data_IF_415766598934
#
_entry.id   IF_415766598934
#
_cell.length_a   1.000
_cell.length_b   1.000
_cell.length_c   1.000
_cell.angle_alpha   90.00
_cell.angle_beta   90.00
_cell.angle_gamma   90.00
#
_symmetry.space_group_name_H-M   'P 1'
#
loop_
_entity.id
_entity.type
_entity.pdbx_description
1 polymer ?
#
# COMPACT_ATOMS: atom_id res chain seq x y z
N UNK A 1 7.16 3.86 -17.57
CA UNK A 1 7.51 4.48 -18.47
C UNK A 1 7.56 5.83 -17.80
N UNK A 2 7.40 6.46 -17.06
CA UNK A 2 7.46 7.46 -16.37
C UNK A 2 9.00 8.19 -16.08
N UNK A 3 9.33 6.96 -15.09
CA UNK A 3 10.95 7.13 -14.48
C UNK A 3 11.99 7.22 -15.78
N UNK A 4 11.40 6.63 -17.09
CA UNK A 4 12.39 6.49 -18.19
C UNK A 4 12.96 8.03 -18.65
N UNK A 5 12.24 9.03 -18.63
CA UNK A 5 12.71 10.26 -18.69
C UNK A 5 13.17 11.05 -17.98
N UNK A 6 13.88 10.84 -16.81
CA UNK A 6 14.91 11.05 -16.21
C UNK A 6 16.10 10.23 -15.80
N UNK A 7 15.96 9.15 -16.54
CA UNK A 7 17.26 8.35 -16.50
C UNK A 7 18.00 7.74 -17.65
N UNK A 8 19.23 7.99 -18.19
CA UNK A 8 19.78 7.36 -18.83
C UNK A 8 19.05 6.05 -19.45
N UNK A 9 19.41 5.62 -21.23
CA UNK A 9 19.37 4.65 -21.25
C UNK A 9 19.89 3.30 -20.45
N UNK A 10 19.56 2.08 -20.31
CA UNK A 10 20.01 1.10 -19.77
C UNK A 10 20.49 1.60 -18.09
N UNK A 11 20.23 2.66 -17.86
CA UNK A 11 20.01 2.64 -16.41
C UNK A 11 19.13 2.37 -15.21
N UNK A 12 17.60 2.19 -15.90
CA UNK A 12 16.33 1.87 -15.61
C UNK A 12 16.21 0.55 -15.80
N UNK A 13 16.43 -0.13 -15.04
CA UNK A 13 15.65 -1.75 -15.39
C UNK A 13 14.45 -2.09 -14.43
N UNK A 14 13.75 -2.86 -15.60
CA UNK A 14 12.02 -2.92 -14.76
C UNK A 14 12.12 -4.57 -15.72
N UNK A 15 11.39 -4.88 -14.23
CA UNK A 15 11.30 -6.71 -14.23
C UNK A 15 10.18 -6.84 -13.75
N UNK A 16 8.83 -7.71 -14.27
CA UNK A 16 7.90 -7.79 -14.15
C UNK A 16 7.31 -9.26 -14.04
N UNK A 17 6.57 -9.76 -12.72
CA UNK A 17 6.84 -11.31 -12.58
C UNK A 17 4.93 -11.80 -11.48
N UNK A 18 4.58 -11.86 -12.54
CA UNK A 18 3.33 -12.90 -12.21
C UNK A 18 4.02 -13.96 -11.17
N UNK A 19 2.66 -14.13 -10.05
CA UNK A 19 2.66 -15.44 -9.35
C UNK A 19 1.36 -16.43 -8.97
N UNK A 20 2.20 -17.44 -8.74
CA UNK A 20 0.97 -18.16 -8.44
C UNK A 20 1.38 -19.22 -7.77
N UNK A 21 1.18 -19.72 -6.38
CA UNK A 21 1.55 -20.52 -5.61
C UNK A 21 0.55 -21.77 -5.44
N UNK A 22 -0.67 -22.02 -5.89
CA UNK A 22 -1.21 -23.03 -5.87
C UNK A 22 -1.06 -24.63 -5.76
N UNK A 23 0.30 -24.71 -6.87
CA UNK A 23 0.88 -26.15 -7.02
C UNK A 23 2.35 -26.02 -6.47
N UNK A 24 3.20 -26.96 -6.43
CA UNK A 24 4.92 -27.34 -6.04
C UNK A 24 5.34 -26.88 -7.30
N UNK A 25 4.18 -27.57 -8.33
CA UNK A 25 4.58 -27.22 -9.97
C UNK A 25 4.78 -25.76 -10.09
N UNK A 26 4.11 -24.80 -9.66
CA UNK A 26 4.22 -23.39 -9.97
C UNK A 26 4.47 -22.60 -9.51
N UNK A 27 5.28 -22.94 -7.81
CA UNK A 27 5.91 -22.54 -7.02
C UNK A 27 7.53 -22.53 -7.77
N UNK A 28 7.49 -23.83 -7.71
CA UNK A 28 9.01 -24.15 -8.51
C UNK A 28 8.97 -23.58 -10.17
N UNK A 29 8.28 -23.09 -10.80
CA UNK A 29 8.24 -21.96 -11.90
C UNK A 29 8.63 -20.87 -11.97
N UNK A 30 7.80 -20.33 -10.51
CA UNK A 30 8.40 -18.86 -9.63
C UNK A 30 9.39 -18.90 -9.12
N UNK A 31 10.05 -19.83 -8.44
CA UNK A 31 11.37 -20.19 -7.64
C UNK A 31 12.26 -20.29 -9.05
N UNK A 32 12.31 -20.38 -10.50
CA UNK A 32 13.32 -20.77 -11.37
C UNK A 32 12.92 -19.17 -12.02
N UNK A 33 11.81 -18.28 -12.19
CA UNK A 33 12.14 -17.43 -12.97
C UNK A 33 12.70 -16.34 -12.33
N UNK A 34 12.48 -16.53 -10.25
CA UNK A 34 13.27 -15.94 -9.70
C UNK A 34 14.46 -15.67 -9.66
N UNK A 35 14.77 -16.94 -9.72
CA UNK A 35 16.45 -17.21 -9.68
C UNK A 35 17.24 -16.32 -11.54
N UNK A 36 16.81 -16.60 -12.66
CA UNK A 36 16.82 -15.78 -13.67
C UNK A 36 16.43 -14.30 -13.59
N UNK A 37 15.79 -13.98 -12.64
CA UNK A 37 15.27 -12.28 -12.83
C UNK A 37 16.64 -11.58 -11.65
N UNK A 38 17.19 -12.59 -10.90
CA UNK A 38 18.57 -12.50 -10.17
C UNK A 38 19.68 -12.32 -10.54
N UNK A 39 19.77 -13.50 -11.40
CA UNK A 39 20.92 -13.38 -12.81
C UNK A 39 21.24 -11.86 -13.61
N UNK A 40 19.99 -11.19 -13.79
CA UNK A 40 19.81 -10.23 -14.52
C UNK A 40 20.22 -8.66 -13.70
N UNK A 41 19.96 -8.85 -12.56
CA UNK A 41 19.67 -8.16 -11.11
C UNK A 41 21.12 -8.00 -11.28
N UNK A 42 21.99 -8.99 -10.84
CA UNK A 42 23.24 -9.49 -10.47
C UNK A 42 24.21 -8.89 -11.19
N UNK A 43 24.01 -8.40 -12.49
CA UNK A 43 24.62 -8.20 -13.47
C UNK A 43 24.92 -6.66 -13.21
N UNK A 44 24.00 -6.13 -12.44
CA UNK A 44 24.21 -4.42 -12.05
C UNK A 44 24.96 -4.21 -10.90
N UNK A 45 25.73 -3.34 -11.28
CA UNK A 45 26.81 -2.68 -10.21
C UNK A 45 26.85 -2.31 -8.84
N UNK A 46 25.45 -1.48 -9.23
CA UNK A 46 25.20 -0.75 -7.59
C UNK A 46 23.60 -0.43 -8.67
N UNK A 47 22.62 -0.87 -7.49
CA UNK A 47 21.19 -0.16 -7.43
C UNK A 47 20.28 0.67 -6.05
N UNK A 48 19.43 0.71 -6.90
CA UNK A 48 18.62 1.00 -5.62
C UNK A 48 17.37 -0.16 -5.71
N UNK A 49 16.91 -0.40 -5.08
CA UNK A 49 16.17 -1.50 -5.84
C UNK A 49 14.37 -1.07 -5.28
N UNK A 50 13.25 -1.03 -5.88
CA UNK A 50 11.79 -0.91 -5.52
C UNK A 50 11.76 -2.34 -6.22
N UNK A 51 10.23 -2.37 -5.51
CA UNK A 51 9.58 -3.56 -5.58
C UNK A 51 8.24 -2.63 -4.99
N UNK A 52 7.07 -3.51 -6.47
CA UNK A 52 5.89 -3.21 -6.31
C UNK A 52 4.83 -4.40 -6.52
N UNK A 53 4.44 -4.38 -4.94
CA UNK A 53 3.35 -5.74 -4.62
C UNK A 53 2.27 -5.79 -5.19
N UNK A 54 1.36 -6.11 -6.16
CA UNK A 54 0.03 -5.85 -6.38
C UNK A 54 -0.61 -7.16 -6.13
N UNK A 55 -1.37 -7.60 -5.17
CA UNK A 55 -3.00 -8.34 -4.47
C UNK A 55 -3.38 -8.03 -4.11
N UNK A 56 -4.75 -8.91 -4.03
CA UNK A 56 -5.86 -9.04 -2.67
C UNK A 56 -5.51 -9.43 -1.47
N UNK A 57 -6.17 -8.55 -0.73
CA UNK A 57 -6.33 -9.47 0.81
C UNK A 57 -6.81 -9.93 0.97
N UNK A 58 -7.69 -10.91 2.03
CA UNK A 58 -8.93 -11.92 1.96
C UNK A 58 -9.48 -10.72 3.31
N UNK A 59 -10.89 -10.38 2.93
CA UNK A 59 -11.56 -9.53 3.79
C UNK A 59 -11.65 -10.06 5.54
N UNK A 60 -11.39 -11.56 5.74
CA UNK A 60 -12.07 -12.07 7.48
C UNK A 60 -11.00 -12.13 7.86
N UNK A 61 -9.67 -11.97 6.94
CA UNK A 61 -8.12 -12.77 7.85
C UNK A 61 -6.85 -12.06 7.74
N UNK A 62 -7.22 -11.10 6.42
CA UNK A 62 -6.68 -10.10 5.72
C UNK A 62 -4.87 -10.51 5.14
N UNK A 63 -5.35 -12.45 4.65
CA UNK A 63 -3.98 -13.76 3.97
C UNK A 63 -3.59 -12.47 2.57
N UNK A 64 -2.93 -12.89 1.71
CA UNK A 64 -3.17 -12.68 0.76
C UNK A 64 -3.18 -13.61 -0.32
N UNK A 65 -3.67 -12.80 -1.22
CA UNK A 65 -3.95 -13.67 -2.32
C UNK A 65 -2.70 -14.90 -2.95
N UNK A 66 -2.87 -15.87 -3.50
CA UNK A 66 -1.79 -16.56 -3.66
C UNK A 66 -2.32 -17.23 -4.70
N UNK A 67 -3.13 -17.13 -5.79
CA UNK A 67 -3.23 -17.77 -6.57
C UNK A 67 -4.75 -17.89 -6.87
N UNK A 68 -4.68 -19.03 -8.16
CA UNK A 68 -6.51 -19.50 -7.96
C UNK A 68 -6.65 -20.99 -8.26
N UNK A 69 -7.37 -21.75 -7.92
CA UNK A 69 -8.18 -22.70 -8.23
C UNK A 69 -9.04 -22.59 -9.45
N UNK A 70 -8.45 -23.49 -10.32
CA UNK A 70 -8.93 -23.67 -11.31
C UNK A 70 -9.90 -24.92 -11.58
N UNK A 71 -11.13 -25.16 -10.51
CA UNK A 71 -12.18 -25.67 -10.98
C UNK A 71 -12.62 -25.97 -12.47
N UNK A 72 -12.90 -26.75 -13.64
CA UNK A 72 -13.41 -26.00 -15.15
C UNK A 72 -14.48 -25.37 -15.38
N UNK A 73 -14.92 -24.90 -13.99
CA UNK A 73 -16.32 -24.14 -14.25
C UNK A 73 -16.29 -22.97 -13.23
N UNK A 74 -15.23 -22.62 -12.46
CA UNK A 74 -15.22 -20.96 -11.32
C UNK A 74 -13.79 -20.93 -10.84
N UNK A 75 -12.85 -20.14 -11.20
CA UNK A 75 -11.83 -19.73 -10.34
C UNK A 75 -12.45 -19.33 -8.74
N UNK A 76 -11.19 -20.42 -8.23
CA UNK A 76 -11.70 -20.07 -6.51
C UNK A 76 -10.21 -19.51 -6.18
N UNK A 77 -10.24 -18.14 -5.40
CA UNK A 77 -8.69 -17.96 -5.15
C UNK A 77 -8.49 -18.28 -3.86
N UNK A 78 -6.98 -18.40 -3.98
CA UNK A 78 -6.35 -18.98 -2.81
C UNK A 78 -5.80 -17.89 -2.46
N UNK A 79 -6.06 -17.68 -0.64
CA UNK A 79 -4.98 -17.00 0.52
C UNK A 79 -4.55 -17.43 1.09
N UNK A 80 -2.94 -17.32 1.45
CA UNK A 80 -2.05 -17.77 2.41
C UNK A 80 -1.56 -16.32 3.21
N UNK A 81 -1.55 -17.10 4.47
CA UNK A 81 -0.27 -16.17 5.49
C UNK A 81 0.37 -15.06 5.07
N UNK A 82 0.75 -13.78 5.78
CA UNK A 82 1.23 -12.97 5.11
C UNK A 82 2.65 -13.35 5.00
N UNK A 83 3.52 -13.95 5.90
CA UNK A 83 4.80 -14.50 5.93
C UNK A 83 5.53 -15.50 4.85
N UNK A 84 3.83 -16.54 5.08
CA UNK A 84 4.33 -17.31 4.19
C UNK A 84 4.45 -17.17 2.65
N UNK A 85 3.23 -15.84 2.84
CA UNK A 85 3.44 -15.30 0.90
C UNK A 85 4.87 -14.25 0.75
N UNK A 86 5.41 -13.91 1.50
CA UNK A 86 6.85 -13.06 1.36
C UNK A 86 8.01 -14.25 0.96
N UNK A 87 8.03 -14.97 1.99
CA UNK A 87 8.27 -16.20 1.78
C UNK A 87 8.31 -17.13 0.25
N UNK A 88 7.31 -17.39 -0.51
CA UNK A 88 7.34 -17.44 -1.61
C UNK A 88 7.69 -16.51 -2.71
N UNK A 89 7.25 -15.64 -2.65
CA UNK A 89 7.80 -14.05 -3.73
C UNK A 89 9.46 -13.96 -3.54
N UNK A 90 10.58 -14.14 -2.58
CA UNK A 90 11.23 -13.94 -2.18
C UNK A 90 12.03 -15.52 -1.76
N UNK A 91 11.17 -16.75 -2.46
CA UNK A 91 11.99 -17.71 -2.39
C UNK A 91 13.46 -18.11 -2.79
N UNK A 92 13.95 -17.34 -3.62
CA UNK A 92 15.59 -16.97 -3.90
C UNK A 92 16.51 -16.67 -2.71
N UNK A 93 17.62 -16.53 -3.36
CA UNK A 93 18.97 -16.00 -2.40
C UNK A 93 18.89 -14.45 -2.75
N UNK A 94 17.75 -14.03 -2.74
CA UNK A 94 17.60 -12.58 -2.84
C UNK A 94 17.20 -11.65 -1.77
N UNK A 95 18.44 -12.22 -0.49
CA UNK A 95 18.16 -11.04 1.11
C UNK A 95 19.18 -10.09 0.13
N UNK A 96 20.26 -10.21 -0.28
CA UNK A 96 21.04 -8.75 -1.03
C UNK A 96 20.32 -7.93 -1.27
N UNK A 97 19.25 -8.59 -2.11
CA UNK A 97 18.04 -6.97 -3.36
C UNK A 97 17.13 -6.33 -2.51
N UNK A 98 16.98 -7.72 -1.23
CA UNK A 98 15.72 -6.68 -0.65
C UNK A 98 16.31 -5.98 0.52
N UNK A 99 17.45 -6.13 1.06
CA UNK A 99 18.24 -5.02 2.19
C UNK A 99 18.34 -4.27 1.58
N UNK A 100 17.87 -3.14 2.30
CA UNK A 100 18.04 -1.66 1.80
C UNK A 100 16.64 -1.04 0.87
N UNK A 101 15.82 -1.84 0.10
CA UNK A 101 14.33 -1.74 -0.33
C UNK A 101 13.32 -0.79 -0.32
N UNK A 102 12.99 -0.49 -1.10
CA UNK A 102 11.58 0.09 -0.76
C UNK A 102 10.70 -0.91 -1.42
N UNK A 103 9.55 -1.56 -0.68
CA UNK A 103 8.80 -2.11 -0.89
C UNK A 103 7.02 -1.08 -1.16
N UNK A 104 6.41 -1.17 -1.96
CA UNK A 104 5.25 -0.45 -2.24
C UNK A 104 3.87 -1.45 -2.39
N UNK A 105 2.93 -1.82 -1.30
CA UNK A 105 1.93 -2.52 -1.37
C UNK A 105 0.89 -2.20 -1.95
N UNK A 106 0.45 -2.65 -3.14
CA UNK A 106 -1.44 -1.92 -3.61
C UNK A 106 -1.62 -3.63 -3.32
N UNK A 107 -1.92 -3.24 -2.28
CA UNK A 107 -3.27 -4.20 -1.53
C UNK A 107 -4.49 -3.81 -0.70
N UNK A 108 -5.08 -4.17 -0.86
CA UNK A 108 -6.29 -3.85 0.15
C UNK A 108 -5.86 -3.83 1.57
N UNK A 109 -6.53 -2.64 2.03
CA UNK A 109 -6.51 -2.94 4.02
C UNK A 109 -6.50 -4.24 4.42
N UNK A 110 -7.43 -4.88 4.28
CA UNK A 110 -7.73 -5.76 5.58
C UNK A 110 -5.87 -6.61 5.89
N UNK A 111 -4.72 -6.19 4.94
CA UNK A 111 -3.50 -6.68 5.29
C UNK A 111 -2.95 -5.93 6.70
N UNK A 112 -3.59 -4.70 6.55
CA UNK A 112 -3.08 -3.89 7.81
C UNK A 112 -3.61 -3.20 8.95
N UNK A 113 -5.52 -4.27 8.58
CA UNK A 113 -6.44 -3.97 9.36
C UNK A 113 -6.08 -5.16 10.36
N UNK A 114 -5.89 -6.31 10.25
CA UNK A 114 -5.59 -7.26 10.83
C UNK A 114 -4.51 -7.86 11.55
N UNK A 115 -4.37 -7.90 12.94
CA UNK A 115 -3.39 -7.86 13.97
C UNK A 115 -2.61 -8.77 13.26
N UNK A 116 -2.67 -9.80 13.05
CA UNK A 116 -1.82 -11.06 12.77
C UNK A 116 -1.11 -10.71 11.48
N UNK A 117 -2.19 -10.77 10.08
CA UNK A 117 -1.46 -10.27 8.99
C UNK A 117 -0.45 -9.21 8.82
N UNK A 118 -0.53 -8.20 9.69
CA UNK A 118 0.26 -6.97 10.15
C UNK A 118 0.99 -7.28 10.80
N UNK A 119 1.25 -8.24 11.73
CA UNK A 119 2.52 -8.33 12.15
C UNK A 119 3.02 -9.22 11.51
N UNK A 120 2.38 -10.17 10.91
CA UNK A 120 3.58 -11.36 9.83
C UNK A 120 4.13 -10.49 8.86
N UNK A 121 3.82 -9.04 8.42
CA UNK A 121 4.04 -8.39 7.57
C UNK A 121 5.39 -7.85 8.11
N UNK A 122 5.44 -6.89 9.10
CA UNK A 122 6.20 -6.54 9.74
C UNK A 122 7.44 -7.35 10.19
N UNK A 123 7.42 -8.83 10.99
CA UNK A 123 8.11 -9.37 11.25
C UNK A 123 9.04 -9.96 9.59
N UNK A 124 7.83 -10.12 8.40
CA UNK A 124 8.78 -10.28 7.18
C UNK A 124 9.76 -8.97 6.31
N UNK A 125 9.46 -7.97 6.95
CA UNK A 125 9.73 -6.90 6.42
C UNK A 125 11.30 -6.55 7.08
N UNK A 126 11.15 -7.11 8.60
CA UNK A 126 12.17 -7.10 9.67
C UNK A 126 13.12 -8.49 8.81
N UNK A 127 12.80 -9.59 8.51
CA UNK A 127 13.44 -10.98 8.07
C UNK A 127 14.40 -10.27 7.12
N UNK A 128 13.54 -9.78 5.93
CA UNK A 128 13.85 -9.33 4.80
C UNK A 128 14.72 -8.12 4.51
N UNK A 129 15.20 -7.35 6.04
CA UNK A 129 15.88 -6.14 6.14
C UNK A 129 15.71 -5.16 4.72
N UNK A 130 14.22 -5.18 4.71
CA UNK A 130 14.21 -3.89 3.94
C UNK A 130 13.88 -2.26 4.48
N UNK A 131 14.22 -1.44 3.98
CA UNK A 131 14.45 -0.49 4.34
C UNK A 131 13.19 0.20 4.86
N UNK A 132 12.13 0.33 4.09
CA UNK A 132 11.21 1.14 3.50
C UNK A 132 9.55 0.10 2.93
N UNK A 133 9.10 0.38 3.88
CA UNK A 133 7.55 0.26 2.89
C UNK A 133 6.35 0.57 3.17
N UNK A 134 5.83 0.94 2.11
CA UNK A 134 4.58 2.19 1.52
C UNK A 134 3.58 0.98 1.79
N UNK A 135 2.43 0.88 2.24
CA UNK A 135 0.79 0.37 2.44
C UNK A 135 -0.32 1.15 2.63
N UNK A 136 -1.50 0.65 1.75
CA UNK A 136 -2.79 1.13 1.62
C UNK A 136 -3.43 0.48 2.60
N UNK A 137 -4.57 1.86 3.15
CA UNK A 137 -5.79 1.43 3.88
C UNK A 137 -7.22 1.13 3.39
N UNK A 138 -7.08 1.38 2.53
CA UNK A 138 -8.00 1.50 1.55
C UNK A 138 -9.29 -0.13 1.49
N UNK A 139 -10.04 -0.43 1.95
CA UNK A 139 -10.81 -1.81 2.11
C UNK A 139 -10.71 -2.22 0.73
N UNK A 140 -11.04 -1.55 -0.12
CA UNK A 140 -11.46 -1.98 -1.69
C UNK A 140 -10.05 -1.25 -2.69
N UNK A 141 -8.86 -1.75 -2.61
CA UNK A 141 -7.95 -0.57 -3.39
C UNK A 141 -8.07 -0.69 -4.44
N UNK A 142 -8.43 0.31 -5.56
CA UNK A 142 -8.14 0.80 -6.51
C UNK A 142 -6.71 1.56 -6.62
N UNK A 143 -6.59 0.66 -7.44
CA UNK A 143 -4.83 1.02 -7.59
C UNK A 143 -4.13 2.32 -8.80
N UNK A 144 -5.14 2.41 -9.12
CA UNK A 144 -5.02 3.78 -10.32
C UNK A 144 -5.26 4.85 -9.49
N UNK A 145 -5.96 4.83 -8.43
CA UNK A 145 -5.98 6.67 -7.50
C UNK A 145 -4.55 6.76 -7.11
N UNK A 146 -3.66 5.53 -7.05
CA UNK A 146 -2.93 5.97 -6.02
C UNK A 146 -1.30 6.43 -7.30
N UNK A 147 -1.74 6.13 -8.59
CA UNK A 147 -0.84 6.73 -9.52
C UNK A 147 -0.24 8.07 -9.65
N UNK A 148 -1.20 9.16 -9.02
CA UNK A 148 -0.59 10.40 -9.05
C UNK A 148 0.25 10.45 -7.61
N UNK A 149 0.33 9.63 -6.77
CA UNK A 149 0.60 9.91 -5.38
C UNK A 149 1.87 8.70 -5.47
N UNK A 150 1.98 7.66 -6.17
CA UNK A 150 3.46 6.94 -6.48
C UNK A 150 4.19 7.86 -7.26
N UNK A 151 4.06 8.41 -8.05
CA UNK A 151 4.48 9.16 -9.54
C UNK A 151 4.91 10.65 -8.41
N UNK A 152 4.35 11.50 -7.59
CA UNK A 152 4.81 12.37 -7.18
C UNK A 152 6.38 11.88 -6.10
N UNK A 153 5.91 10.08 -5.32
CA UNK A 153 6.65 10.24 -4.15
C UNK A 153 7.90 9.97 -5.08
N UNK A 154 8.08 9.27 -6.18
CA UNK A 154 9.06 8.63 -6.70
C UNK A 154 9.51 9.49 -7.05
N UNK A 155 8.83 11.29 -7.77
CA UNK A 155 9.91 12.38 -7.61
C UNK A 155 10.69 12.87 -6.76
N UNK A 156 9.95 12.64 -6.00
CA UNK A 156 10.76 13.26 -4.51
C UNK A 156 11.81 12.09 -4.34
N UNK A 157 11.72 10.89 -4.21
CA UNK A 157 12.84 10.04 -3.59
C UNK A 157 13.35 9.47 -4.51
N UNK A 158 13.22 9.10 -5.84
CA UNK A 158 14.22 8.90 -6.87
C UNK A 158 15.03 9.82 -7.76
N UNK A 159 14.27 10.49 -8.04
CA UNK A 159 14.84 11.91 -8.94
C UNK A 159 15.48 12.79 -7.84
N UNK A 160 14.50 13.15 -7.26
CA UNK A 160 15.28 14.53 -6.45
C UNK A 160 16.39 14.18 -5.35
N UNK A 161 16.38 12.52 -5.06
CA UNK A 161 16.92 12.55 -3.76
C UNK A 161 16.47 12.49 -2.37
N UNK A 162 15.73 12.94 -2.23
CA UNK A 162 14.49 13.37 -0.67
C UNK A 162 14.26 12.10 0.15
N UNK A 163 14.66 12.34 1.49
CA UNK A 163 14.02 10.91 2.14
C UNK A 163 12.36 10.32 2.04
N UNK A 164 12.47 9.28 1.97
CA UNK A 164 10.58 8.74 1.80
C UNK A 164 10.36 9.39 2.76
N UNK A 165 9.89 9.56 4.22
CA UNK A 165 9.39 10.19 5.02
C UNK A 165 9.38 11.74 5.22
N UNK A 166 10.13 12.24 4.78
CA UNK A 166 10.04 13.79 4.19
C UNK A 166 9.24 14.26 3.00
N UNK A 167 8.95 13.30 1.94
CA UNK A 167 8.57 12.81 0.67
C UNK A 167 6.78 12.85 0.70
N UNK A 168 6.42 12.44 1.79
CA UNK A 168 5.18 11.91 2.05
C UNK A 168 4.07 12.66 2.23
N UNK A 169 4.62 14.15 2.88
CA UNK A 169 3.39 15.47 2.84
C UNK A 169 3.38 15.66 1.53
N UNK A 170 4.40 15.79 1.19
CA UNK A 170 4.33 16.32 -0.53
C UNK A 170 3.85 15.65 -1.61
N UNK A 171 3.83 14.03 -1.25
CA UNK A 171 3.08 13.22 -2.47
C UNK A 171 1.80 12.90 -2.20
N UNK A 172 1.06 12.89 -0.91
CA UNK A 172 -0.22 13.24 -0.60
C UNK A 172 -0.96 14.85 -0.82
N UNK A 173 -0.28 15.86 -0.71
CA UNK A 173 -0.92 16.68 -1.01
C UNK A 173 -0.82 17.18 -2.79
N UNK A 174 0.14 16.45 -3.28
CA UNK A 174 -0.03 16.42 -5.11
C UNK A 174 -1.00 15.41 -5.74
N UNK A 175 -1.56 14.77 -4.62
CA UNK A 175 -2.64 13.54 -4.92
C UNK A 175 -3.75 13.61 -4.32
N UNK A 176 -4.90 14.70 -5.06
CA UNK A 176 -6.06 14.64 -4.22
C UNK A 176 -6.75 13.11 -3.92
N UNK A 177 -6.59 12.16 -5.14
CA UNK A 177 -7.37 11.32 -5.65
C UNK A 177 -7.31 9.93 -3.80
N UNK A 178 -5.68 9.43 -4.08
CA UNK A 178 -5.30 9.05 -3.42
C UNK A 178 -5.69 9.43 -1.59
N UNK A 179 -5.93 10.72 -2.01
CA UNK A 179 -5.86 11.23 -0.29
C UNK A 179 -7.53 11.23 0.31
N UNK A 180 -8.38 11.01 -0.92
CA UNK A 180 -9.64 11.14 -0.30
C UNK A 180 -9.76 9.54 -0.24
N UNK A 181 -8.97 8.43 -0.81
CA UNK A 181 -9.27 6.91 -1.26
C UNK A 181 -8.61 5.81 -0.06
N UNK A 182 -7.89 6.30 0.37
CA UNK A 182 -6.62 6.19 1.33
C UNK A 182 -6.09 6.65 2.35
N UNK A 183 -5.53 5.95 3.67
CA UNK A 183 -4.55 6.35 4.54
C UNK A 183 -3.47 5.89 3.60
N UNK A 184 -2.04 6.38 4.22
CA UNK A 184 -0.98 5.65 3.75
C UNK A 184 -0.03 5.52 5.04
N UNK A 185 0.50 3.87 4.82
CA UNK A 185 1.02 3.36 6.11
C UNK A 185 2.82 3.21 5.69
N UNK A 186 3.51 3.91 6.32
CA UNK A 186 4.68 4.01 5.88
C UNK A 186 5.72 2.73 7.54
N UNK A 187 5.93 2.37 6.90
CA UNK A 187 7.03 1.42 8.13
C UNK A 187 8.40 1.92 7.65
N UNK A 188 9.52 1.97 8.03
CA UNK A 188 10.81 2.40 8.25
C UNK A 188 11.40 1.36 9.16
N UNK A 189 12.52 0.88 8.52
CA UNK A 189 13.59 0.10 9.16
C UNK A 189 14.94 1.20 10.30
N UNK A 190 14.66 1.19 11.22
CA UNK A 190 15.46 2.09 11.81
C UNK A 190 17.12 2.02 11.75
N UNK A 191 17.74 2.65 11.45
CA UNK A 191 19.27 2.13 11.76
C UNK A 191 19.86 1.50 12.78
N UNK A 192 20.58 1.17 13.01
CA UNK A 192 21.19 0.37 14.37
C UNK A 192 22.08 1.52 15.27
N UNK A 193 21.67 2.01 16.21
CA UNK A 193 22.44 3.18 16.98
C UNK A 193 22.99 2.44 18.37
N UNK A 194 24.22 3.37 18.92
CA UNK A 194 24.89 2.92 20.20
C UNK A 194 23.73 2.47 20.98
N UNK A 195 22.91 3.29 21.26
CA UNK A 195 21.78 3.33 22.34
C UNK A 195 20.58 2.53 22.11
N UNK A 196 20.25 1.94 20.60
CA UNK A 196 19.52 0.78 20.10
C UNK A 196 20.45 -0.47 18.94
N UNK A 197 21.20 -0.96 19.81
CA UNK A 197 21.72 -2.41 18.70
C UNK A 197 20.58 -2.94 17.69
N UNK A 198 19.71 -3.47 18.60
CA UNK A 198 18.29 -3.96 17.58
C UNK A 198 17.80 -2.71 16.74
N UNK A 199 18.03 -2.88 15.55
CA UNK A 199 16.92 -2.32 14.42
C UNK A 199 15.65 -2.33 14.70
N UNK A 200 14.74 -1.04 15.05
CA UNK A 200 13.02 -1.02 14.94
C UNK A 200 12.74 -1.11 13.71
N UNK A 201 11.16 -1.49 13.34
CA UNK A 201 10.34 -1.12 12.30
C UNK A 201 9.29 0.03 13.45
N UNK A 202 9.39 1.32 12.73
CA UNK A 202 8.59 2.13 12.80
C UNK A 202 7.59 2.09 12.02
N UNK A 203 6.02 2.21 12.20
CA UNK A 203 5.23 2.54 11.20
C UNK A 203 4.20 3.79 11.93
N UNK A 204 4.56 4.73 10.77
CA UNK A 204 3.66 6.10 10.98
C UNK A 204 2.58 6.24 9.92
N UNK A 205 1.54 6.17 10.04
CA UNK A 205 0.07 6.43 9.30
C UNK A 205 0.06 8.01 8.85
N UNK A 206 -0.21 8.05 7.47
CA UNK A 206 -0.43 9.57 7.15
C UNK A 206 -1.71 9.43 6.68
N UNK A 207 -2.79 10.10 6.94
CA UNK A 207 -3.91 10.75 6.76
C UNK A 207 -3.94 12.30 5.98
N UNK A 208 -4.23 12.20 4.64
CA UNK A 208 -5.16 13.38 4.12
C UNK A 208 -6.38 13.60 4.83
N UNK A 209 -6.56 15.27 4.59
CA UNK A 209 -7.72 15.99 5.29
C UNK A 209 -7.87 17.35 4.15
N UNK A 210 -9.15 16.73 4.39
CA UNK A 210 -10.30 18.43 3.29
C UNK A 210 -11.35 18.08 3.95
N UNK A 211 -11.69 19.51 4.60
CA UNK A 211 -13.02 19.93 4.91
C UNK A 211 -14.56 19.01 4.62
N UNK A 212 -14.74 19.05 3.25
CA UNK A 212 -15.60 18.69 2.13
C UNK A 212 -15.42 17.55 2.36
N UNK A 213 -14.27 16.67 1.97
CA UNK A 213 -14.52 15.56 1.10
C UNK A 213 -13.74 14.26 2.47
N UNK A 214 -13.06 14.72 2.98
CA UNK A 214 -12.52 13.51 4.13
C UNK A 214 -12.01 14.44 5.35
N UNK A 215 -12.98 14.96 6.30
CA UNK A 215 -12.97 16.16 7.54
C UNK A 215 -12.31 15.33 8.19
N UNK A 216 -10.96 16.02 8.88
CA UNK A 216 -10.82 15.47 9.71
C UNK A 216 -9.99 14.07 9.77
N UNK A 217 -9.63 13.52 8.02
CA UNK A 217 -9.15 12.43 7.78
C UNK A 217 -10.06 10.83 7.83
N UNK A 218 -11.47 11.33 8.54
CA UNK A 218 -12.52 10.46 8.23
C UNK A 218 -13.06 10.35 6.66
N UNK A 219 -13.25 9.02 5.82
CA UNK A 219 -13.71 8.63 4.99
C UNK A 219 -15.04 8.61 4.74
N UNK A 220 -15.76 9.50 4.07
CA UNK A 220 -17.04 10.00 3.83
C UNK A 220 -17.34 8.84 2.63
N UNK A 221 -18.90 8.01 2.83
CA UNK A 221 -19.09 7.35 1.24
C UNK A 221 -18.89 8.33 0.02
N UNK A 222 -18.93 7.27 -1.05
CA UNK A 222 -18.59 8.15 -1.87
C UNK A 222 -19.83 8.78 -2.70
N UNK A 223 -20.98 7.83 -2.73
CA UNK A 223 -22.47 8.82 -2.81
C UNK A 223 -22.64 8.78 -1.04
N UNK A 224 -24.00 9.82 -1.28
CA UNK A 224 -25.22 9.91 -0.38
C UNK A 224 -26.10 8.91 -0.23
N UNK A 225 -26.13 7.81 0.64
CA UNK A 225 -26.93 6.69 0.82
C UNK A 225 -28.50 6.75 0.53
N UNK A 226 -28.69 8.53 0.81
CA UNK A 226 -29.82 8.41 0.52
C UNK A 226 -30.55 8.72 -1.03
N UNK A 227 -29.99 9.79 -1.21
CA UNK A 227 -30.11 10.57 -2.57
C UNK A 227 -29.63 9.78 -4.02
N UNK A 228 -27.87 8.66 -3.25
CA UNK A 228 -27.09 8.96 -4.64
C UNK A 228 -26.19 9.47 -4.96
N UNK A 229 -26.22 10.92 -5.05
CA UNK A 229 -25.69 11.58 -5.17
C UNK A 229 -23.90 11.87 -4.83
N UNK A 230 -23.11 11.95 -6.31
CA UNK A 230 -21.55 12.05 -5.87
C UNK A 230 -21.44 13.17 -5.05
N UNK A 231 -20.36 12.82 -3.96
CA UNK A 231 -19.16 13.64 -3.45
C UNK A 231 -20.84 14.85 -2.62
N UNK A 232 -21.66 15.05 -2.42
CA UNK A 232 -22.43 15.96 -1.68
C UNK A 232 -22.71 16.30 -0.67
N UNK A 233 -21.40 15.81 0.16
CA UNK A 233 -21.21 16.17 1.66
C UNK A 233 -21.80 17.92 1.78
N UNK A 234 -22.14 17.99 2.69
CA UNK A 234 -22.00 19.47 3.49
C UNK A 234 -21.21 19.30 4.46
N UNK A 235 -20.55 20.66 5.02
CA UNK A 235 -19.50 21.24 5.95
C UNK A 235 -20.15 20.51 7.71
N UNK A 236 -19.37 19.41 7.94
CA UNK A 236 -19.01 18.62 9.09
C UNK A 236 -19.36 19.24 10.20
N UNK A 237 -20.82 18.85 11.20
CA UNK A 237 -20.72 19.85 12.48
C UNK A 237 -20.58 19.09 13.18
N UNK A 238 -20.02 19.68 14.72
CA UNK A 238 -19.37 19.01 15.94
C UNK A 238 -20.78 19.65 16.83
N UNK A 239 -21.64 18.33 17.36
CA UNK A 239 -22.83 18.74 18.72
C UNK A 239 -21.77 17.74 19.75
N UNK A 240 -21.76 18.40 20.78
CA UNK A 240 -21.51 17.99 22.25
C UNK A 240 -20.33 18.82 22.84
N UNK A 241 -19.64 18.26 23.60
CA UNK A 241 -18.86 18.47 24.70
C UNK A 241 -17.61 18.25 24.28
N UNK A 242 -16.45 18.64 24.62
CA UNK A 242 -14.88 18.29 23.71
C UNK A 242 -14.97 17.27 24.36
N UNK A 243 -14.45 15.86 24.13
CA UNK A 243 -14.42 14.77 24.42
C UNK A 243 -15.39 14.14 24.30
N UNK A 244 -16.81 14.21 24.24
CA UNK A 244 -18.26 13.50 23.98
C UNK A 244 -19.06 13.48 23.65
N UNK A 245 -18.24 14.79 22.38
CA UNK A 245 -19.24 14.96 21.33
C UNK A 245 -19.34 14.46 20.18
N UNK A 246 -20.25 14.33 19.03
CA UNK A 246 -19.92 13.66 17.47
C UNK A 246 -19.92 14.75 16.10
N UNK A 247 -19.14 13.79 15.15
CA UNK A 247 -19.34 14.88 14.25
C UNK A 247 -20.54 14.35 13.29
N UNK A 248 -21.61 15.18 12.77
CA UNK A 248 -22.43 14.72 11.82
C UNK A 248 -22.25 14.99 10.45
N UNK A 249 -22.39 14.64 9.50
CA UNK A 249 -22.44 14.97 7.98
C UNK A 249 -23.73 14.81 7.21
N UNK A 250 -24.37 15.98 6.62
CA UNK A 250 -25.74 16.07 6.15
C UNK A 250 -25.11 16.15 4.54
N UNK A 251 -26.01 15.57 3.04
CA UNK A 251 -25.56 15.53 2.06
C UNK A 251 -26.20 17.26 1.53
N UNK A 252 -25.67 18.14 0.90
CA UNK A 252 -25.71 19.27 0.52
C UNK A 252 -26.58 19.42 -1.16
N UNK A 253 -26.48 18.45 -1.42
CA UNK A 253 -28.10 18.33 -2.35
C UNK A 253 -28.95 18.63 -1.88
N UNK A 254 -29.93 19.67 -2.35
CA UNK A 254 -31.34 20.79 -1.62
C UNK A 254 -31.96 19.48 -1.97
N UNK A 255 -32.29 18.23 -2.63
CA UNK A 255 -33.61 17.94 -2.66
C UNK A 255 -33.09 16.35 -1.91
N UNK A 256 -32.25 16.19 -0.78
CA UNK A 256 -32.04 14.97 -0.18
C UNK A 256 -32.72 15.46 1.44
N UNK A 257 -33.14 14.38 1.68
CA UNK A 257 -33.82 14.67 3.27
C UNK A 257 -32.76 13.92 4.46
N UNK A 258 -31.29 14.16 3.75
CA UNK A 258 -30.29 14.04 4.81
C UNK A 258 -29.62 14.99 5.65
N UNK A 259 -30.35 15.32 6.32
CA UNK A 259 -30.54 16.25 7.46
C UNK A 259 -28.91 16.35 8.30
N UNK A 260 -28.54 17.70 8.80
CA UNK A 260 -27.20 18.02 9.52
C UNK A 260 -27.37 16.88 10.67
N UNK A 261 -28.54 16.35 11.41
CA UNK A 261 -29.09 15.04 12.52
C UNK A 261 -28.18 13.93 12.33
N UNK A 262 -28.27 13.79 10.71
CA UNK A 262 -28.40 12.01 10.66
C UNK A 262 -29.77 11.85 10.10
N UNK A 263 -30.25 10.31 9.90
CA UNK A 263 -31.51 9.79 10.43
C UNK A 263 -31.45 9.31 11.56
#
# INVERSE_FOLDING_TARGET
>A
EYLQLYFPPNVLHFWELEFNFRTRAKIAKHKGKMETMQEGIDSVPSGRVMIFISAHSKEEQGDLFAGEECPQTKPRPIAVKVDQCFSLLFASRMDHLLKGAMVVLLTCAWLVRHERSFQDLHYSLHCLQVSNCVALTAPHLQSYLSSSFLQALLCKTFIEGATLPSSMPFALENSFCIGQHSNVLLFLLTKASSESPCRKFVCSKFFWWNKQTRPYGTCLPLCCPICGALHCWDRPVWSGLIGEGSWSVGCANPHCGLGKNGA
#
